data_IF_932910619868
#
_entry.id   IF_932910619868
#
_cell.length_a   1.000
_cell.length_b   1.000
_cell.length_c   1.000
_cell.angle_alpha   90.00
_cell.angle_beta   90.00
_cell.angle_gamma   90.00
#
_symmetry.space_group_name_H-M   'P 1'
#
loop_
_entity.id
_entity.type
_entity.pdbx_description
1 polymer ?
#
# COMPACT_ATOMS: atom_id res chain seq x y z
N UNK A 1 -13.52 -11.04 21.51
CA UNK A 1 -14.77 -10.62 20.95
C UNK A 1 -14.99 -9.30 20.15
N UNK A 2 -15.75 -8.87 19.42
CA UNK A 2 -16.07 -8.03 19.09
C UNK A 2 -16.52 -6.51 19.96
N UNK A 3 -16.71 -6.84 21.29
CA UNK A 3 -17.25 -5.83 22.13
C UNK A 3 -15.89 -5.31 23.11
N UNK A 4 -14.43 -6.05 22.81
CA UNK A 4 -13.40 -5.69 23.16
C UNK A 4 -12.77 -4.65 21.76
N UNK A 5 -13.26 -4.71 20.71
CA UNK A 5 -12.79 -4.14 19.44
C UNK A 5 -13.24 -3.02 19.65
N UNK A 6 -14.28 -3.00 20.21
CA UNK A 6 -15.31 -1.54 20.17
C UNK A 6 -14.49 -0.89 21.25
N UNK A 7 -14.35 -1.38 22.28
CA UNK A 7 -14.13 -0.86 23.41
C UNK A 7 -12.61 -0.16 23.50
N UNK A 8 -11.66 -0.85 22.67
CA UNK A 8 -10.40 -0.47 21.95
C UNK A 8 -10.20 0.84 21.08
N UNK A 9 -11.35 0.92 20.41
CA UNK A 9 -11.36 2.16 19.29
C UNK A 9 -11.36 3.68 20.31
N UNK A 10 -11.69 3.73 21.75
CA UNK A 10 -11.71 4.72 22.47
C UNK A 10 -10.58 4.79 23.13
N UNK A 11 -8.96 3.72 22.97
CA UNK A 11 -8.10 4.25 23.11
C UNK A 11 -7.09 4.77 23.08
N UNK A 12 -6.48 6.07 23.74
CA UNK A 12 -5.37 6.71 23.28
C UNK A 12 -3.99 5.81 22.55
N UNK A 13 -3.27 6.46 21.88
CA UNK A 13 -2.29 5.46 21.28
C UNK A 13 -1.45 4.59 22.64
N UNK A 14 -0.93 5.78 23.42
CA UNK A 14 -0.36 4.52 24.77
C UNK A 14 -1.00 3.62 25.80
N UNK A 15 -2.15 3.85 25.75
CA UNK A 15 -3.22 2.43 26.37
C UNK A 15 -3.23 1.50 25.25
N UNK A 16 -3.56 1.55 24.20
CA UNK A 16 -3.59 0.92 22.82
C UNK A 16 -2.50 -0.41 22.99
N UNK A 17 -0.66 0.70 23.03
CA UNK A 17 -0.05 -0.24 23.21
C UNK A 17 0.47 -1.12 24.17
N UNK A 18 -0.22 -0.12 25.70
CA UNK A 18 0.07 -0.70 27.19
C UNK A 18 -0.45 -2.48 26.93
N UNK A 19 -2.36 -1.87 26.83
CA UNK A 19 -3.01 -3.19 26.50
C UNK A 19 -2.47 -4.16 25.64
N UNK A 20 -1.58 -4.13 24.84
CA UNK A 20 -1.43 -5.26 23.45
C UNK A 20 -0.04 -5.62 24.10
N UNK A 21 0.82 -5.13 24.69
CA UNK A 21 2.00 -5.90 25.72
C UNK A 21 1.42 -6.19 26.62
N UNK A 22 0.32 -6.15 27.95
CA UNK A 22 -0.32 -6.55 28.59
C UNK A 22 -0.81 -7.96 28.34
N UNK A 23 -1.56 -7.81 27.35
CA UNK A 23 -1.84 -9.11 26.77
C UNK A 23 -1.82 -10.05 26.07
N UNK A 24 -0.13 -10.03 25.53
CA UNK A 24 0.98 -10.98 24.94
C UNK A 24 -0.21 -11.67 23.25
N UNK A 25 -0.38 -10.57 22.54
CA UNK A 25 -0.85 -10.87 21.68
C UNK A 25 -0.04 -11.86 20.29
N UNK A 26 -0.80 -12.61 20.31
CA UNK A 26 -0.44 -13.06 18.99
C UNK A 26 -1.01 -14.16 17.35
N UNK A 27 -0.33 -13.66 16.66
CA UNK A 27 -0.76 -13.63 15.42
C UNK A 27 -1.26 -15.28 15.12
N UNK A 28 -0.64 -16.28 15.80
CA UNK A 28 -0.76 -17.61 15.63
C UNK A 28 -2.29 -17.86 16.02
N UNK A 29 -2.93 -17.10 17.04
CA UNK A 29 -4.49 -17.30 17.68
C UNK A 29 -5.36 -16.80 16.62
N UNK A 30 -5.37 -16.02 15.36
CA UNK A 30 -5.96 -15.59 14.11
C UNK A 30 -6.51 -16.74 13.39
N UNK A 31 -7.57 -16.22 13.28
CA UNK A 31 -8.48 -17.05 11.95
C UNK A 31 -8.64 -16.95 11.15
N UNK A 32 -7.93 -17.41 9.87
CA UNK A 32 -8.21 -16.88 8.29
C UNK A 32 -9.67 -16.70 7.99
N UNK A 33 -10.64 -15.85 7.59
CA UNK A 33 -11.74 -16.24 7.07
C UNK A 33 -12.46 -15.41 5.61
N UNK A 34 -12.64 -15.81 5.11
CA UNK A 34 -13.08 -15.36 3.82
C UNK A 34 -13.76 -14.53 3.71
N UNK A 35 -13.90 -13.34 2.75
CA UNK A 35 -14.92 -12.49 2.40
C UNK A 35 -16.15 -12.84 1.98
N UNK A 36 -16.08 -13.64 0.86
CA UNK A 36 -17.13 -14.30 -0.20
C UNK A 36 -17.65 -15.19 0.68
N UNK A 37 -17.91 -16.19 1.93
CA UNK A 37 -18.67 -16.69 2.52
C UNK A 37 -19.46 -15.53 3.70
N UNK A 38 -18.48 -14.41 3.99
CA UNK A 38 -18.82 -13.85 5.22
C UNK A 38 -19.12 -12.32 5.36
N UNK A 39 -19.35 -11.62 3.90
CA UNK A 39 -19.48 -10.85 3.73
C UNK A 39 -20.62 -10.30 4.02
N UNK A 40 -21.21 -9.33 4.57
CA UNK A 40 -22.62 -9.06 4.53
C UNK A 40 -22.75 -7.93 3.51
N UNK A 41 -24.27 -8.15 3.02
CA UNK A 41 -24.41 -7.59 1.94
C UNK A 41 -25.15 -6.13 2.36
N UNK A 42 -25.21 -5.55 3.42
CA UNK A 42 -25.24 -4.07 3.92
C UNK A 42 -23.83 -3.16 3.94
N UNK A 43 -23.10 -4.04 4.39
CA UNK A 43 -21.20 -3.46 4.49
C UNK A 43 -21.13 -3.24 2.66
N UNK A 44 -21.57 -4.17 1.84
CA UNK A 44 -20.93 -3.73 0.24
C UNK A 44 -21.62 -2.73 -0.13
N UNK A 45 -23.16 -2.37 0.21
CA UNK A 45 -23.85 -1.54 -0.50
C UNK A 45 -23.32 -0.13 0.29
N UNK A 46 -23.17 -0.11 1.61
CA UNK A 46 -22.71 0.87 2.17
C UNK A 46 -21.33 1.50 1.89
N UNK A 47 -20.65 0.22 1.65
CA UNK A 47 -19.26 1.03 0.94
C UNK A 47 -19.43 2.00 -0.32
N UNK A 48 -20.30 1.16 -1.33
CA UNK A 48 -20.67 1.61 -2.86
C UNK A 48 -21.10 2.67 -2.66
N UNK A 49 -22.16 3.26 -2.00
CA UNK A 49 -23.17 4.45 -1.66
C UNK A 49 -21.80 5.39 -1.28
N UNK A 50 -20.95 5.37 -0.20
CA UNK A 50 -20.14 5.72 0.23
C UNK A 50 -18.81 6.79 -0.59
N UNK A 51 -18.41 5.50 -1.56
CA UNK A 51 -17.23 5.55 -2.49
C UNK A 51 -17.85 6.38 -3.62
N UNK A 52 -19.15 6.19 -4.04
CA UNK A 52 -19.85 6.89 -5.28
C UNK A 52 -20.14 8.09 -5.01
N UNK A 53 -20.42 8.38 -3.81
CA UNK A 53 -20.82 9.93 -3.14
C UNK A 53 -19.96 10.67 -3.14
N UNK A 54 -18.63 10.45 -2.70
CA UNK A 54 -17.93 11.36 -2.62
C UNK A 54 -16.83 11.23 -3.98
N UNK A 55 -17.11 10.26 -4.56
CA UNK A 55 -16.18 10.64 -6.22
C UNK A 55 -17.16 11.57 -7.10
N UNK A 56 -18.45 11.34 -7.09
CA UNK A 56 -19.46 12.41 -7.72
C UNK A 56 -19.55 13.53 -7.15
N UNK A 57 -19.68 13.81 -6.00
CA UNK A 57 -19.73 14.98 -4.98
C UNK A 57 -18.47 15.92 -4.75
N UNK A 58 -17.74 15.45 -4.73
CA UNK A 58 -16.31 15.86 -4.41
C UNK A 58 -15.54 16.65 -5.85
N UNK A 59 -15.03 18.14 -5.63
CA UNK A 59 -14.56 18.45 -6.69
C UNK A 59 -13.27 17.97 -7.51
N UNK A 60 -12.58 17.19 -6.58
CA UNK A 60 -11.11 16.59 -7.14
C UNK A 60 -11.93 14.92 -8.18
N UNK A 61 -12.96 14.55 -7.64
CA UNK A 61 -13.81 13.58 -8.46
C UNK A 61 -13.57 13.52 -9.57
N UNK A 62 -14.12 14.55 -9.94
CA UNK A 62 -14.30 15.08 -11.67
C UNK A 62 -13.19 14.42 -12.22
N UNK A 63 -11.95 14.69 -12.12
CA UNK A 63 -11.03 14.22 -12.90
C UNK A 63 -10.09 12.96 -12.19
N UNK A 64 -10.56 12.06 -11.25
CA UNK A 64 -10.69 10.94 -10.76
C UNK A 64 -11.75 9.76 -12.27
N UNK A 65 -10.40 8.88 -12.55
CA UNK A 65 -11.30 7.93 -13.85
C UNK A 65 -12.03 6.86 -12.93
N UNK A 66 -12.68 6.55 -13.74
CA UNK A 66 -13.39 5.05 -12.99
C UNK A 66 -12.64 3.75 -12.85
N UNK A 67 -11.41 4.25 -13.68
CA UNK A 67 -10.57 2.68 -13.22
C UNK A 67 -9.70 2.78 -12.19
N UNK A 68 -9.43 4.06 -12.02
CA UNK A 68 -8.62 4.08 -10.36
C UNK A 68 -9.70 4.62 -9.04
N UNK A 69 -11.23 5.10 -9.71
CA UNK A 69 -12.03 4.91 -8.79
C UNK A 69 -12.18 3.55 -7.99
N UNK A 70 -12.45 2.46 -9.29
CA UNK A 70 -12.12 1.32 -9.36
C UNK A 70 -11.09 0.57 -7.99
N UNK A 71 -10.11 0.65 -8.54
CA UNK A 71 -8.76 0.89 -8.07
C UNK A 71 -8.66 1.25 -6.44
N UNK A 72 -8.95 2.58 -6.31
CA UNK A 72 -8.11 3.24 -5.07
C UNK A 72 -8.90 3.60 -4.11
N UNK A 73 -10.25 3.75 -4.64
CA UNK A 73 -11.19 4.84 -4.13
C UNK A 73 -12.70 3.62 -3.34
N UNK A 74 -12.82 2.77 -4.25
CA UNK A 74 -14.17 2.07 -4.16
C UNK A 74 -13.71 0.35 -3.07
N UNK A 75 -11.89 0.31 -3.22
CA UNK A 75 -11.93 -0.74 -2.12
C UNK A 75 -12.72 -0.63 -0.96
N UNK A 76 -13.33 -1.67 -0.15
CA UNK A 76 -13.85 -2.04 1.26
C UNK A 76 -12.77 -1.91 2.21
N UNK A 77 -11.61 -2.11 1.87
CA UNK A 77 -10.68 -2.65 2.67
C UNK A 77 -9.09 -2.50 2.19
N UNK A 78 -7.86 -2.70 2.73
CA UNK A 78 -6.71 -2.50 2.38
C UNK A 78 -6.04 -3.61 2.31
N UNK A 79 -6.39 -4.61 3.22
CA UNK A 79 -5.25 -6.08 3.53
C UNK A 79 -6.20 -7.07 3.79
N UNK A 80 -6.12 -7.77 4.85
CA UNK A 80 -6.44 -8.85 5.51
C UNK A 80 -7.35 -8.16 7.08
N UNK A 81 -7.65 -6.87 7.19
CA UNK A 81 -7.88 -6.24 8.50
C UNK A 81 -9.57 -7.24 8.40
N UNK A 82 -10.16 -6.65 9.59
CA UNK A 82 -11.85 -7.14 9.64
C UNK A 82 -12.24 -7.06 9.12
N UNK A 83 -13.35 -6.95 8.86
CA UNK A 83 -14.40 -6.32 7.70
C UNK A 83 -15.27 -4.79 8.76
N UNK A 84 -15.49 -4.12 8.15
CA UNK A 84 -16.22 -2.95 9.38
C UNK A 84 -16.75 -1.98 8.50
N UNK A 85 -17.32 -0.91 9.18
CA UNK A 85 -18.27 0.24 8.60
C UNK A 85 -17.01 1.30 8.89
N UNK A 86 -16.62 1.69 8.01
CA UNK A 86 -15.75 2.98 8.13
C UNK A 86 -15.61 4.44 8.05
N UNK A 87 -16.25 4.03 6.53
CA UNK A 87 -16.05 5.42 5.44
C UNK A 87 -16.96 6.37 6.39
N UNK A 88 -18.48 6.78 6.46
CA UNK A 88 -18.68 7.30 6.98
C UNK A 88 -18.18 8.10 8.31
N UNK A 89 -17.62 7.35 9.43
CA UNK A 89 -17.28 8.05 10.58
C UNK A 89 -15.77 8.88 10.13
N UNK A 90 -15.10 8.47 9.42
CA UNK A 90 -13.84 9.04 8.57
C UNK A 90 -14.11 10.18 7.95
N UNK A 91 -15.01 10.22 6.70
CA UNK A 91 -15.81 11.16 6.31
C UNK A 91 -16.35 12.20 7.26
N UNK A 92 -16.99 11.91 8.19
CA UNK A 92 -17.56 13.15 9.32
C UNK A 92 -16.64 13.91 9.80
N UNK A 93 -15.39 13.21 10.11
CA UNK A 93 -14.28 13.84 10.54
C UNK A 93 -13.28 14.51 9.86
N UNK A 94 -13.07 14.12 8.91
CA UNK A 94 -12.24 14.49 7.79
C UNK A 94 -12.64 15.73 6.72
N UNK A 95 -13.97 15.29 6.38
CA UNK A 95 -14.46 16.22 5.56
C UNK A 95 -14.71 17.54 6.01
N UNK A 96 -14.72 18.42 6.95
CA UNK A 96 -14.97 19.55 6.87
C UNK A 96 -13.87 20.09 6.98
N UNK A 97 -12.46 19.82 6.90
CA UNK A 97 -11.05 20.31 6.90
C UNK A 97 -10.93 20.80 5.54
N UNK A 98 -11.68 20.45 4.68
CA UNK A 98 -11.31 20.54 2.84
C UNK A 98 -12.55 21.81 2.97
N UNK A 99 -13.20 21.67 3.72
CA UNK A 99 -14.37 23.30 3.05
C UNK A 99 -13.40 24.21 2.60
N UNK A 100 -12.44 24.93 3.25
CA UNK A 100 -11.57 25.87 2.46
C UNK A 100 -11.27 25.97 1.09
N UNK A 101 -11.27 24.54 0.71
CA UNK A 101 -10.78 24.09 -0.52
C UNK A 101 -11.63 24.17 -1.68
N UNK A 102 -12.72 23.58 -1.34
CA UNK A 102 -13.25 23.66 -1.97
C UNK A 102 -14.13 24.30 -3.57
N UNK A 103 -14.26 25.51 -3.32
CA UNK A 103 -14.42 26.71 -4.47
C UNK A 103 -13.28 27.34 -5.08
N UNK A 104 -12.20 26.63 -5.04
CA UNK A 104 -10.81 26.95 -5.46
C UNK A 104 -10.89 26.16 -6.73
N UNK A 105 -10.53 27.02 -7.89
CA UNK A 105 -10.51 25.81 -8.90
C UNK A 105 -9.30 24.67 -9.11
N UNK A 106 -8.45 24.77 -8.03
CA UNK A 106 -7.57 23.79 -7.92
C UNK A 106 -7.72 23.13 -7.20
N UNK A 107 -8.89 22.93 -6.72
CA UNK A 107 -10.00 21.91 -5.63
C UNK A 107 -10.45 20.33 -6.64
N UNK A 108 -10.04 20.87 -7.91
CA UNK A 108 -10.09 19.68 -9.11
C UNK A 108 -8.42 18.63 -9.24
N UNK A 109 -8.10 19.06 -8.49
CA UNK A 109 -6.74 18.17 -8.42
C UNK A 109 -6.74 17.50 -6.91
N UNK A 110 -7.13 16.41 -7.47
CA UNK A 110 -7.39 15.09 -5.80
C UNK A 110 -6.08 15.26 -5.13
N UNK A 111 -4.65 16.04 -5.51
CA UNK A 111 -3.57 16.30 -5.09
C UNK A 111 -3.54 17.53 -4.06
N UNK A 112 -3.96 18.21 -4.27
CA UNK A 112 -4.62 19.61 -3.41
C UNK A 112 -5.39 19.07 -2.28
N UNK A 113 -6.07 18.25 -2.38
CA UNK A 113 -7.08 17.89 -1.30
C UNK A 113 -5.73 16.85 -0.34
N UNK A 114 -5.12 16.41 -1.08
CA UNK A 114 -4.48 15.17 -0.43
C UNK A 114 -3.30 16.22 0.50
N UNK A 115 -3.01 16.93 -0.20
CA UNK A 115 -2.08 18.05 1.02
C UNK A 115 -2.79 18.53 1.74
N UNK A 116 -4.09 19.22 1.85
CA UNK A 116 -4.80 20.16 3.37
C UNK A 116 -4.86 18.62 3.96
N UNK A 117 -5.05 17.49 3.91
CA UNK A 117 -5.49 16.43 5.20
C UNK A 117 -4.35 15.88 5.59
N UNK A 118 -3.25 15.99 4.27
CA UNK A 118 -2.02 15.58 5.40
C UNK A 118 -1.22 16.36 6.50
N UNK A 119 -1.53 17.79 6.27
CA UNK A 119 -1.23 18.82 6.78
C UNK A 119 -1.69 19.14 8.34
N UNK A 120 -3.54 18.21 8.08
CA UNK A 120 -4.11 17.60 9.32
C UNK A 120 -3.71 16.61 9.95
N UNK A 121 -3.18 15.70 9.02
CA UNK A 121 -2.84 14.30 9.83
C UNK A 121 -1.89 14.61 10.62
N UNK A 122 -0.79 15.14 10.52
CA UNK A 122 0.72 15.30 10.94
C UNK A 122 0.82 16.23 12.53
N UNK A 123 -0.27 16.93 12.52
CA UNK A 123 -0.70 17.87 13.76
C UNK A 123 -1.11 17.23 14.71
N UNK A 124 -1.55 16.04 14.32
CA UNK A 124 -2.38 14.88 15.54
C UNK A 124 -1.27 13.92 15.73
N UNK A 125 -1.39 13.75 17.65
CA UNK A 125 -0.63 13.47 17.88
C UNK A 125 -0.11 11.96 17.52
N UNK A 126 0.56 10.91 17.17
CA UNK A 126 1.09 9.46 16.58
C UNK A 126 2.43 9.06 17.49
N UNK A 127 2.20 7.77 17.53
CA UNK A 127 3.47 6.68 18.20
C UNK A 127 3.80 5.97 16.96
N UNK A 128 4.94 5.98 16.57
CA UNK A 128 6.16 5.17 15.99
C UNK A 128 6.10 3.72 17.03
N UNK A 129 5.84 2.70 16.57
CA UNK A 129 5.72 1.88 17.41
C UNK A 129 6.05 0.44 16.14
N UNK A 130 7.23 -0.53 16.53
CA UNK A 130 7.33 -1.69 16.16
C UNK A 130 6.56 -3.10 16.30
N UNK A 131 5.72 -2.77 17.39
CA UNK A 131 4.65 -3.92 18.05
C UNK A 131 3.76 -4.84 17.04
N UNK A 132 3.59 -4.11 15.63
CA UNK A 132 2.63 -4.66 14.73
C UNK A 132 3.72 -5.52 13.58
N UNK A 133 4.66 -5.54 13.38
CA UNK A 133 5.76 -6.22 12.27
C UNK A 133 5.47 -7.03 11.59
N UNK A 134 4.40 -8.12 12.03
CA UNK A 134 3.74 -9.12 11.56
C UNK A 134 2.68 -9.71 11.67
N UNK A 135 1.31 -8.81 11.99
CA UNK A 135 0.46 -8.89 12.58
C UNK A 135 -0.25 -8.83 11.16
N UNK A 136 -1.62 -9.02 11.29
CA UNK A 136 -2.69 -8.74 10.08
C UNK A 136 -3.09 -6.97 10.26
N UNK A 137 -3.24 -6.19 9.04
CA UNK A 137 -4.30 -4.93 9.08
C UNK A 137 -4.62 -4.50 10.38
N UNK A 138 -4.59 -3.17 10.97
CA UNK A 138 -5.61 -2.96 11.94
C UNK A 138 -6.52 -2.48 11.37
N UNK A 139 -6.72 -2.26 10.12
CA UNK A 139 -7.74 -1.96 9.79
C UNK A 139 -8.33 -0.21 10.10
N UNK A 140 -9.50 0.34 10.40
CA UNK A 140 -10.00 1.48 10.21
C UNK A 140 -9.67 2.28 11.90
N UNK A 141 -9.18 0.92 12.29
CA UNK A 141 -8.84 1.44 13.74
C UNK A 141 -7.86 1.85 13.94
N UNK A 142 -6.95 2.03 12.82
CA UNK A 142 -5.38 2.85 12.81
C UNK A 142 -5.76 4.69 13.11
N UNK A 143 -6.74 4.32 12.45
CA UNK A 143 -6.97 6.35 12.29
C UNK A 143 -7.51 6.89 13.67
N UNK A 144 -8.07 6.05 14.38
CA UNK A 144 -8.25 6.43 16.09
C UNK A 144 -6.89 6.08 16.63
N UNK A 145 -6.41 5.14 16.78
CA UNK A 145 -5.04 4.62 17.41
C UNK A 145 -4.16 5.54 17.06
N UNK A 146 -3.61 5.83 15.63
CA UNK A 146 -2.77 6.51 15.56
C UNK A 146 -0.94 6.23 16.01
N UNK A 147 -1.02 4.53 16.25
CA UNK A 147 0.05 3.55 16.88
C UNK A 147 0.27 2.88 16.05
N UNK A 148 1.77 2.53 15.52
CA UNK A 148 2.43 1.56 14.53
C UNK A 148 3.77 1.99 13.75
N UNK A 149 3.78 1.26 12.56
CA UNK A 149 5.18 1.32 11.70
C UNK A 149 4.70 2.10 10.30
N UNK A 150 5.84 1.95 9.55
CA UNK A 150 5.16 2.81 8.41
C UNK A 150 4.61 2.35 7.80
N UNK A 151 4.22 0.96 8.02
CA UNK A 151 2.66 0.07 7.30
C UNK A 151 1.25 0.75 7.93
N UNK A 152 1.24 0.85 9.39
CA UNK A 152 0.18 1.38 9.90
C UNK A 152 -0.03 2.60 9.46
N UNK A 153 0.93 3.54 9.38
CA UNK A 153 0.68 5.06 9.31
C UNK A 153 0.40 5.21 8.04
N UNK A 154 0.75 4.01 6.57
CA UNK A 154 0.45 4.41 5.24
C UNK A 154 -0.93 3.67 4.92
N UNK A 155 -1.38 2.70 5.71
CA UNK A 155 -2.70 2.24 6.29
C UNK A 155 -3.43 3.67 6.64
N UNK A 156 -3.20 4.30 7.76
CA UNK A 156 -4.02 5.47 7.85
C UNK A 156 -4.34 6.60 6.60
N UNK A 157 -3.47 7.14 6.50
CA UNK A 157 -3.88 8.25 5.04
C UNK A 157 -4.57 7.09 4.16
N UNK A 158 -4.36 6.22 4.05
CA UNK A 158 -4.89 5.50 2.55
C UNK A 158 -6.62 5.59 3.38
N UNK A 159 -6.91 5.12 4.61
CA UNK A 159 -8.18 5.51 4.94
C UNK A 159 -9.06 6.83 4.85
N UNK A 160 -7.95 7.75 5.53
CA UNK A 160 -8.66 8.78 5.39
C UNK A 160 -8.68 9.71 3.86
N UNK A 161 -7.98 9.52 2.72
CA UNK A 161 -7.80 9.70 1.80
C UNK A 161 -9.03 9.02 1.24
N UNK A 162 -9.08 7.74 0.99
CA UNK A 162 -10.01 6.70 0.63
C UNK A 162 -11.67 7.07 1.02
N UNK A 163 -12.23 7.82 1.96
CA UNK A 163 -13.08 8.11 2.91
C UNK A 163 -13.49 9.34 2.16
N UNK A 164 -12.56 10.27 1.66
CA UNK A 164 -12.65 11.85 0.80
C UNK A 164 -13.15 11.21 -0.91
N UNK A 165 -12.72 10.20 -1.47
CA UNK A 165 -13.27 10.54 -2.51
C UNK A 165 -11.73 10.73 -3.07
N UNK A 166 -10.39 10.23 -2.60
CA UNK A 166 -8.71 11.10 -3.30
C UNK A 166 -8.39 9.21 -3.37
N UNK A 167 -8.09 9.33 -4.89
CA UNK A 167 -7.02 8.00 -5.17
C UNK A 167 -5.91 8.13 -4.25
N UNK A 168 -5.54 7.03 -3.62
CA UNK A 168 -4.30 7.06 -2.69
C UNK A 168 -3.95 5.20 -2.42
N UNK A 169 -2.68 4.82 -2.46
CA UNK A 169 -2.90 3.85 -1.71
C UNK A 169 -1.33 3.54 -1.51
N UNK A 170 -0.63 2.04 -0.88
CA UNK A 170 0.29 2.12 -0.64
C UNK A 170 1.32 1.52 -1.81
N UNK A 171 2.38 1.91 -2.04
CA UNK A 171 3.75 1.29 -2.44
C UNK A 171 4.64 1.06 -1.76
N UNK A 172 5.18 -0.20 -1.58
CA UNK A 172 6.31 -0.65 -0.59
C UNK A 172 7.56 -1.11 -1.20
N UNK A 173 8.93 -1.41 -0.92
CA UNK A 173 10.02 -2.37 -1.11
C UNK A 173 10.08 -3.11 -0.34
N UNK A 174 10.48 -4.63 -0.48
CA UNK A 174 10.75 -5.93 0.27
C UNK A 174 11.46 -5.65 0.99
N UNK A 175 12.77 -4.78 0.99
CA UNK A 175 13.83 -4.53 1.12
C UNK A 175 14.62 -2.91 0.78
N UNK A 176 14.89 -2.29 1.94
CA UNK A 176 15.43 -0.86 1.47
C UNK A 176 16.76 -1.27 1.14
N UNK A 177 17.63 -0.86 0.66
CA UNK A 177 19.16 -0.74 -0.33
C UNK A 177 19.87 -0.38 0.54
N UNK A 178 19.93 0.29 1.86
CA UNK A 178 20.81 0.88 2.57
C UNK A 178 20.13 -0.09 4.00
N UNK A 179 19.60 -0.99 3.94
CA UNK A 179 18.82 -1.66 5.15
C UNK A 179 18.07 -2.83 5.06
N UNK A 180 18.27 -3.64 5.61
CA UNK A 180 17.25 -5.04 5.73
C UNK A 180 16.18 -5.19 6.14
N UNK A 181 14.93 -4.07 6.28
CA UNK A 181 13.92 -3.58 6.45
C UNK A 181 13.14 -3.16 5.14
N UNK A 182 11.91 -3.82 5.13
CA UNK A 182 10.77 -3.46 4.31
C UNK A 182 10.35 -1.82 4.70
N UNK A 183 9.98 -1.10 3.51
CA UNK A 183 9.20 0.09 3.42
C UNK A 183 7.91 0.35 2.75
N UNK A 184 7.14 1.03 3.82
CA UNK A 184 5.99 1.43 3.28
C UNK A 184 5.72 3.25 3.26
N UNK A 185 5.19 3.49 2.14
CA UNK A 185 4.82 4.83 2.32
C UNK A 185 3.30 5.02 1.18
N UNK A 186 2.75 6.10 0.84
CA UNK A 186 1.99 6.64 0.04
C UNK A 186 1.77 7.02 -0.95
N UNK A 187 1.17 6.99 -1.94
CA UNK A 187 1.03 7.78 -3.42
C UNK A 187 -0.48 7.96 -3.67
N UNK A 188 -0.21 9.52 -4.13
CA UNK A 188 -1.65 9.76 -4.37
C UNK A 188 -1.70 10.03 -6.13
N UNK A 189 -2.66 10.16 -6.72
CA UNK A 189 -2.24 10.34 -8.44
C UNK A 189 -2.99 11.70 -8.60
N UNK A 190 -2.15 12.88 -9.43
CA UNK A 190 -2.90 13.89 -9.41
C UNK A 190 -4.24 13.72 -10.46
N UNK A 191 -4.48 15.29 -10.86
CA UNK A 191 -5.38 15.10 -11.88
C UNK A 191 -5.31 14.89 -13.00
N UNK A 192 -3.94 14.56 -13.42
CA UNK A 192 -3.74 14.43 -15.22
C UNK A 192 -3.07 12.32 -14.91
N UNK A 193 -3.09 12.10 -13.53
CA UNK A 193 -2.94 10.47 -12.80
C UNK A 193 -1.24 10.47 -13.16
N UNK A 194 -0.73 11.53 -12.41
CA UNK A 194 0.79 11.27 -12.04
C UNK A 194 0.62 10.83 -11.05
N UNK A 195 1.97 10.03 -10.50
CA UNK A 195 2.21 9.48 -8.74
C UNK A 195 2.93 10.58 -8.56
N UNK A 196 2.35 10.95 -7.13
CA UNK A 196 3.03 12.12 -6.26
C UNK A 196 3.73 11.36 -4.95
N UNK A 197 4.02 10.65 -4.16
CA UNK A 197 4.46 9.87 -2.74
C UNK A 197 4.39 11.23 -1.64
N UNK A 198 4.08 10.70 -0.78
CA UNK A 198 4.40 11.30 0.70
C UNK A 198 4.72 9.80 1.94
N UNK A 199 5.27 10.26 2.75
CA UNK A 199 5.48 9.28 4.26
C UNK A 199 5.26 10.23 5.40
N UNK A 200 4.04 9.26 5.98
CA UNK A 200 3.82 10.11 7.22
C UNK A 200 4.59 9.44 7.90
N UNK A 201 5.28 10.80 8.92
CA UNK A 201 4.54 11.92 9.40
C UNK A 201 5.20 13.16 8.60
N UNK A 202 5.39 12.96 7.46
CA UNK A 202 6.13 13.89 6.94
C UNK A 202 5.78 14.26 5.84
N UNK A 203 5.36 15.62 5.62
CA UNK A 203 4.51 16.11 4.80
C UNK A 203 4.85 16.97 3.39
N UNK A 204 5.97 16.18 2.78
CA UNK A 204 6.71 16.66 1.79
C UNK A 204 6.48 15.82 0.55
N UNK A 205 5.51 16.61 -0.08
CA UNK A 205 4.85 15.80 -1.24
C UNK A 205 6.04 15.66 -2.77
N UNK A 206 6.07 14.78 -2.80
CA UNK A 206 7.33 14.52 -4.46
C UNK A 206 6.53 13.68 -5.20
N UNK A 207 7.93 13.74 -6.51
CA UNK A 207 7.63 13.29 -7.84
C UNK A 207 7.83 11.77 -7.39
N UNK A 208 7.36 10.49 -8.16
CA UNK A 208 7.92 9.54 -7.70
C UNK A 208 9.70 9.51 -7.93
N UNK A 209 9.63 9.92 -9.26
CA UNK A 209 10.73 9.92 -9.76
C UNK A 209 11.71 10.53 -8.81
N UNK A 210 11.31 11.45 -7.97
CA UNK A 210 12.53 12.05 -6.77
C UNK A 210 12.58 11.36 -5.39
N UNK A 211 12.14 10.14 -5.51
CA UNK A 211 12.66 9.43 -3.93
C UNK A 211 14.09 9.42 -4.07
N UNK A 212 14.46 9.89 -3.01
CA UNK A 212 15.55 9.67 -2.91
C UNK A 212 16.55 7.74 -2.18
N UNK A 213 15.56 7.19 -1.38
CA UNK A 213 16.10 6.58 -0.95
C UNK A 213 16.71 5.48 -1.98
N UNK A 214 17.58 4.73 -1.62
CA UNK A 214 17.83 3.33 -2.26
C UNK A 214 16.71 2.41 -2.33
N UNK A 215 16.70 2.07 -3.51
CA UNK A 215 15.37 1.22 -4.12
C UNK A 215 15.85 0.06 -4.77
N UNK A 216 15.24 -1.18 -4.37
CA UNK A 216 15.69 -2.34 -5.38
C UNK A 216 14.47 -2.73 -5.94
N UNK A 217 13.26 -2.88 -5.98
CA UNK A 217 12.25 -2.62 -6.61
C UNK A 217 11.02 -2.40 -5.75
N UNK A 218 9.81 -1.74 -6.49
CA UNK A 218 8.57 -0.68 -5.60
C UNK A 218 7.29 -1.76 -6.05
N UNK A 219 7.04 -1.87 -5.04
CA UNK A 219 5.34 -2.85 -5.35
C UNK A 219 4.36 -1.97 -4.92
N UNK A 220 3.04 -1.84 -5.93
CA UNK A 220 2.37 -1.07 -5.40
C UNK A 220 1.07 -2.14 -5.26
N UNK A 221 0.26 -2.09 -4.01
CA UNK A 221 -1.18 -2.28 -3.47
C UNK A 221 -2.05 -2.01 -4.24
N UNK A 222 -2.59 -3.67 -5.18
CA UNK A 222 -3.83 -3.18 -6.22
C UNK A 222 -4.99 -4.21 -5.20
N UNK A 223 -6.25 -3.71 -5.79
CA UNK A 223 -7.40 -4.09 -5.13
C UNK A 223 -7.97 -5.34 -6.86
N UNK A 224 -7.35 -4.52 -7.85
CA UNK A 224 -8.42 -5.46 -8.85
C UNK A 224 -6.80 -6.69 -9.07
N UNK A 225 -7.13 -8.38 -9.65
CA UNK A 225 -6.20 -8.58 -10.01
C UNK A 225 -5.09 -8.41 -11.00
N UNK A 226 -3.76 -8.23 -11.01
CA UNK A 226 -2.79 -8.50 -12.09
C UNK A 226 -3.04 -9.52 -12.79
N UNK A 227 -3.83 -9.54 -13.79
CA UNK A 227 -4.07 -10.72 -14.66
C UNK A 227 -2.65 -10.94 -15.67
N UNK A 228 -1.82 -9.82 -15.66
CA UNK A 228 -0.70 -9.99 -16.65
C UNK A 228 0.68 -10.54 -15.64
N UNK A 229 0.28 -10.65 -14.96
CA UNK A 229 1.27 -11.39 -13.73
C UNK A 229 0.89 -12.88 -13.61
N UNK A 230 0.03 -12.83 -12.88
CA UNK A 230 -0.93 -14.13 -12.96
C UNK A 230 -0.68 -14.99 -14.25
N UNK A 231 -0.83 -14.65 -15.53
CA UNK A 231 -0.91 -15.40 -16.40
C UNK A 231 0.76 -16.11 -16.77
N UNK A 232 1.77 -14.76 -16.43
CA UNK A 232 2.81 -15.08 -16.66
C UNK A 232 3.58 -16.26 -15.69
N UNK A 233 3.12 -16.08 -14.24
CA UNK A 233 3.59 -17.41 -13.32
C UNK A 233 2.58 -18.50 -13.64
N UNK A 234 1.41 -18.90 -14.30
CA UNK A 234 0.99 -19.75 -14.66
C UNK A 234 2.21 -20.78 -15.12
N UNK A 235 1.50 -22.17 -14.47
CA UNK A 235 2.50 -23.27 -14.23
C UNK A 235 3.45 -23.34 -13.88
N UNK A 236 3.89 -22.22 -13.81
CA UNK A 236 5.28 -22.27 -12.80
C UNK A 236 5.71 -22.23 -11.08
N UNK A 237 6.40 -23.08 -10.68
CA UNK A 237 6.80 -23.02 -9.09
C UNK A 237 7.42 -21.44 -8.77
N UNK A 238 6.77 -20.96 -8.70
CA UNK A 238 7.54 -19.02 -8.15
C UNK A 238 7.83 -19.58 -6.34
N UNK A 239 8.78 -18.30 -6.27
CA UNK A 239 8.81 -18.13 -4.70
C UNK A 239 7.65 -17.21 -4.17
N UNK A 240 7.43 -17.54 -3.20
CA UNK A 240 6.12 -17.11 -2.21
C UNK A 240 6.51 -15.60 -2.64
N UNK A 241 7.08 -15.39 -2.25
CA UNK A 241 7.23 -13.41 -2.61
C UNK A 241 7.01 -12.97 -3.52
N UNK A 242 6.68 -13.16 -4.58
CA UNK A 242 6.00 -13.61 -5.88
C UNK A 242 4.99 -13.85 -6.50
N UNK A 243 4.03 -14.35 -5.23
CA UNK A 243 2.40 -15.37 -5.20
C UNK A 243 1.88 -14.51 -4.86
N UNK A 244 1.91 -13.14 -4.94
CA UNK A 244 0.88 -11.96 -5.07
C UNK A 244 -0.01 -11.38 -5.96
N UNK A 245 -0.69 -11.84 -6.70
CA UNK A 245 -1.66 -11.24 -7.60
C UNK A 245 -2.20 -9.71 -7.22
N UNK A 246 -2.25 -8.92 -6.07
CA UNK A 246 -2.59 -7.79 -6.04
C UNK A 246 -1.64 -7.12 -5.93
N UNK A 247 -0.04 -7.81 -6.24
CA UNK A 247 0.72 -6.46 -6.51
C UNK A 247 1.41 -6.53 -7.68
N UNK A 248 1.52 -5.51 -7.98
CA UNK A 248 1.94 -4.65 -9.46
C UNK A 248 3.52 -4.08 -9.08
N UNK A 249 4.34 -4.67 -9.72
CA UNK A 249 5.48 -3.81 -10.03
C UNK A 249 5.77 -2.47 -10.86
N UNK A 250 5.60 -1.27 -9.98
CA UNK A 250 5.91 0.18 -10.44
C UNK A 250 7.25 0.16 -10.31
N UNK A 251 8.27 0.01 -10.05
CA UNK A 251 9.68 -0.04 -10.23
C UNK A 251 9.70 1.30 -11.46
N UNK A 252 9.41 1.50 -12.37
CA UNK A 252 9.52 2.16 -13.77
C UNK A 252 9.18 3.83 -13.52
N UNK A 253 7.91 3.98 -12.28
CA UNK A 253 7.83 5.12 -11.78
C UNK A 253 8.20 5.73 -11.33
N UNK A 254 9.45 4.99 -10.39
CA UNK A 254 9.97 5.65 -9.31
C UNK A 254 11.67 5.96 -10.00
N UNK A 255 11.69 5.28 -11.26
CA UNK A 255 13.01 5.51 -12.33
C UNK A 255 12.95 6.94 -12.84
N UNK A 256 13.89 7.57 -13.03
CA UNK A 256 14.25 8.67 -13.58
C UNK A 256 14.55 7.57 -15.34
N UNK A 257 14.50 9.19 -16.51
CA UNK A 257 14.37 8.50 -18.09
C UNK A 257 15.57 7.19 -18.17
N UNK A 258 16.07 6.40 -17.56
CA UNK A 258 17.67 5.54 -17.82
C UNK A 258 16.94 4.13 -17.01
N UNK A 259 15.62 3.64 -17.71
CA UNK A 259 14.99 1.95 -17.28
C UNK A 259 16.31 1.27 -17.58
N UNK A 260 17.23 0.99 -16.68
CA UNK A 260 18.27 0.02 -17.64
C UNK A 260 18.00 -1.41 -16.95
N UNK A 261 17.64 -2.76 -17.86
CA UNK A 261 17.62 -3.70 -17.56
C UNK A 261 19.18 -4.43 -16.62
N UNK A 262 19.00 -4.87 -15.71
CA UNK A 262 20.29 -5.92 -15.73
C UNK A 262 20.19 -7.01 -16.27
N UNK A 263 21.58 -6.98 -17.25
CA UNK A 263 21.41 -7.93 -18.25
C UNK A 263 22.99 -8.61 -17.67
N UNK A 264 22.84 -10.04 -17.24
CA UNK A 264 24.06 -10.92 -16.77
C UNK A 264 24.00 -12.08 -18.07
N UNK A 265 24.93 -12.14 -17.79
CA UNK A 265 25.58 -13.66 -18.68
C UNK A 265 25.14 -14.80 -18.06
N UNK A 266 24.96 -15.73 -18.64
CA UNK A 266 24.33 -17.37 -18.50
C UNK A 266 25.57 -17.78 -17.86
N UNK A 267 27.20 -17.55 -18.12
CA UNK A 267 27.82 -18.25 -17.34
C UNK A 267 28.14 -18.11 -16.39
N UNK A 268 27.47 -17.06 -15.28
CA UNK A 268 27.85 -17.51 -13.96
C UNK A 268 26.42 -18.47 -13.06
N UNK A 269 25.78 -19.08 -14.17
CA UNK A 269 24.70 -19.65 -13.44
C UNK A 269 25.47 -21.05 -13.29
N UNK A 270 25.35 -21.91 -12.55
CA UNK A 270 25.36 -23.09 -12.59
C UNK A 270 25.17 -24.35 -13.38
N UNK A 271 25.83 -25.34 -14.09
CA UNK A 271 25.21 -26.25 -15.31
C UNK A 271 23.99 -26.96 -14.76
N UNK A 272 23.40 -26.99 -13.46
CA UNK A 272 22.27 -27.80 -13.42
C UNK A 272 20.69 -26.61 -13.71
N UNK A 273 21.03 -25.52 -14.38
CA UNK A 273 20.16 -24.22 -14.94
C UNK A 273 19.75 -24.66 -16.53
N UNK A 274 18.54 -25.19 -16.13
CA UNK A 274 17.97 -25.63 -18.04
C UNK A 274 16.89 -24.32 -18.62
N UNK A 275 17.17 -24.42 -19.65
CA UNK A 275 15.86 -23.86 -20.61
C UNK A 275 14.46 -23.80 -19.92
N UNK A 276 14.04 -22.24 -19.15
CA UNK A 276 12.64 -22.76 -18.79
C UNK A 276 12.62 -22.19 -16.89
N UNK A 277 13.83 -22.81 -16.78
CA UNK A 277 14.15 -22.17 -15.53
C UNK A 277 13.87 -21.25 -14.20
N UNK A 278 13.52 -20.59 -13.83
CA UNK A 278 12.96 -19.66 -12.90
C UNK A 278 14.49 -19.36 -12.34
N UNK A 279 14.98 -18.28 -12.67
CA UNK A 279 15.81 -17.57 -12.08
C UNK A 279 15.73 -16.40 -10.64
N UNK A 280 15.96 -16.15 -9.94
CA UNK A 280 15.80 -15.12 -9.06
C UNK A 280 17.14 -14.10 -8.86
N UNK A 281 16.77 -12.56 -9.04
CA UNK A 281 17.76 -11.94 -8.52
C UNK A 281 17.87 -11.22 -6.98
N UNK A 282 18.73 -11.60 -6.15
CA UNK A 282 18.70 -11.44 -4.79
C UNK A 282 19.27 -10.50 -4.41
N UNK A 283 18.85 -9.82 -3.41
CA UNK A 283 19.84 -9.46 -2.22
C UNK A 283 20.25 -9.79 -1.02
N UNK A 284 21.34 -9.87 -1.01
CA UNK A 284 22.19 -10.66 0.41
C UNK A 284 21.77 -9.69 1.59
N UNK A 285 21.13 -10.80 2.78
CA UNK A 285 21.18 -10.06 4.27
C UNK A 285 22.04 -10.60 4.85
N UNK A 286 22.04 -10.15 6.56
CA UNK A 286 23.18 -11.25 7.18
C UNK A 286 22.70 -12.80 7.69
N UNK A 287 21.10 -12.58 7.28
CA UNK A 287 20.24 -13.98 7.52
C UNK A 287 20.10 -15.03 6.21
N UNK A 288 20.12 -14.46 5.35
CA UNK A 288 19.29 -14.67 4.04
C UNK A 288 19.61 -13.85 2.59
N UNK A 289 18.99 -14.61 1.81
CA UNK A 289 19.27 -13.85 0.25
C UNK A 289 17.06 -13.71 0.28
N UNK A 290 17.03 -12.23 -0.41
CA UNK A 290 15.87 -11.88 -0.59
C UNK A 290 15.76 -11.63 -1.83
N UNK A 291 14.56 -12.36 -2.50
CA UNK A 291 14.36 -12.09 -4.08
C UNK A 291 13.83 -11.00 -4.53
N UNK A 292 14.00 -10.18 -5.27
CA UNK A 292 13.81 -8.58 -5.28
C UNK A 292 13.13 -8.92 -6.82
N UNK A 293 13.93 -9.83 -7.95
CA UNK A 293 13.46 -9.81 -8.92
C UNK A 293 13.28 -11.45 -9.42
N UNK A 294 12.59 -11.59 -10.77
CA UNK A 294 12.76 -12.74 -11.50
C UNK A 294 12.79 -12.66 -12.88
N UNK A 295 13.13 -14.16 -13.36
CA UNK A 295 12.73 -14.01 -14.95
C UNK A 295 13.12 -15.62 -15.31
N UNK A 296 12.89 -15.97 -16.93
CA UNK A 296 12.97 -17.06 -16.88
C UNK A 296 13.83 -16.87 -17.96
N UNK A 297 14.67 -18.55 -17.48
CA UNK A 297 16.16 -18.46 -18.52
C UNK A 297 15.69 -18.91 -19.88
N UNK A 298 15.80 -18.23 -20.56
CA UNK A 298 15.87 -18.79 -22.01
C UNK A 298 17.22 -19.39 -22.89
N UNK A 299 18.13 -18.52 -23.16
CA UNK A 299 19.21 -18.69 -23.78
C UNK A 299 20.43 -17.22 -23.18
N UNK A 300 21.50 -17.70 -22.93
CA UNK A 300 23.08 -16.88 -23.14
C UNK A 300 22.79 -16.02 -22.52
N UNK A 301 22.05 -15.07 -21.46
CA UNK A 301 21.91 -14.14 -20.86
C UNK A 301 20.46 -14.29 -19.97
N UNK A 302 20.27 -13.44 -18.50
CA UNK A 302 19.36 -13.37 -17.95
C UNK A 302 19.48 -11.94 -18.04
N UNK A 303 17.87 -11.78 -18.22
CA UNK A 303 17.10 -10.27 -18.04
C UNK A 303 16.66 -9.83 -17.16
N UNK A 304 16.80 -9.21 -15.93
CA UNK A 304 15.85 -8.59 -15.24
C UNK A 304 15.53 -6.94 -15.28
N UNK A 305 13.83 -6.96 -15.60
CA UNK A 305 13.83 -5.82 -15.50
C UNK A 305 13.74 -4.71 -14.63
N UNK A 306 14.24 -3.42 -14.51
CA UNK A 306 14.41 -2.48 -14.01
C UNK A 306 14.55 -2.87 -12.38
N UNK A 307 15.89 -3.35 -11.71
CA UNK A 307 16.60 -3.54 -10.67
C UNK A 307 16.63 -2.49 -10.10
N UNK A 308 16.59 -1.10 -9.94
CA UNK A 308 16.90 -0.09 -9.37
C UNK A 308 18.16 -0.22 -8.59
N UNK A 309 19.05 0.29 -8.13
CA UNK A 309 19.85 0.91 -7.18
C UNK A 309 20.06 -0.66 -6.22
N UNK A 310 20.70 -1.61 -6.60
CA UNK A 310 21.85 -2.28 -5.92
C UNK A 310 22.74 -2.35 -5.91
#
# INVERSE_FOLDING_TARGET
>A
GLGDVYKRQKLGPHEVIDSLKENSFSVSQLKWIEDIANIDSSLLVQNVDWAFKVWREQPWGKNVSFDNFCEFVLPYRLGDEPLGFWREDIYKRYNPILDSIRLLPQAQDPLVAAKVLMDSLVVEQSHFTGLFPAGPHLGPSVVSWRAGSCREFADLVVYVMRALGIPCGTDYMAMRGDNNVPHFWNFTLDKDGKTYITEFPDPNWKRAVSMYNPKAKVYRNTYGLNWKDVKRQQGKMMHPAFRKPLYQDVTAVYADSLNRDLVVSSDILCKEVHKGDIVYFCLSTRMDWVPIAWTVFEEDSLRFQDPEGS
#
